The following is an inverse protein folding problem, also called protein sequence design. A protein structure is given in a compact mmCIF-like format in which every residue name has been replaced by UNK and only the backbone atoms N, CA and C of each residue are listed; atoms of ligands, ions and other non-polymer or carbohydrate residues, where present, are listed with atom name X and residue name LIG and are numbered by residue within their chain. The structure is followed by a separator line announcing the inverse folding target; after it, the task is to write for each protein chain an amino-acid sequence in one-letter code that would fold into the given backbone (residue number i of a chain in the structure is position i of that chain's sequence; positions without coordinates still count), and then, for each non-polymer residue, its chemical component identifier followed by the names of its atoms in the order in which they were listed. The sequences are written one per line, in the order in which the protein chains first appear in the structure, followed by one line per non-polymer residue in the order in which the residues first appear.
data_IF_422530516696
#
_entry.id   IF_422530516696
#
_cell.length_a   1.000
_cell.length_b   1.000
_cell.length_c   1.000
_cell.angle_alpha   90.00
_cell.angle_beta   90.00
_cell.angle_gamma   90.00
#
_symmetry.space_group_name_H-M   'P 1'
#
loop_
_entity.id
_entity.type
_entity.pdbx_description
1 polymer ?
#
# COMPACT_ATOMS: atom_id res chain seq x y z
N UNK A 1 -13.56 6.73 3.08
CA UNK A 1 -13.06 6.51 1.69
C UNK A 1 -13.67 5.75 0.81
N UNK A 2 -13.68 5.47 -0.56
CA UNK A 2 -14.08 4.13 -1.57
C UNK A 2 -13.29 3.08 -1.03
N UNK A 3 -13.61 1.75 -0.58
CA UNK A 3 -12.76 0.81 -0.51
C UNK A 3 -11.43 -0.15 -1.55
N UNK A 4 -10.66 -0.40 -1.16
CA UNK A 4 -9.57 -0.52 -2.13
C UNK A 4 -9.84 -0.90 -3.61
N UNK A 5 -11.01 -1.55 -4.44
CA UNK A 5 -10.83 -1.51 -5.74
C UNK A 5 -10.75 -0.09 -6.00
N UNK A 6 -11.64 0.88 -5.84
CA UNK A 6 -11.95 2.32 -6.30
C UNK A 6 -10.80 2.74 -6.45
N UNK A 7 -9.73 2.81 -5.95
CA UNK A 7 -8.41 3.96 -5.74
C UNK A 7 -6.98 2.61 -6.73
N UNK A 8 -7.00 1.90 -7.07
CA UNK A 8 -6.47 1.16 -8.48
C UNK A 8 -6.37 1.41 -9.65
N UNK A 9 -7.47 2.79 -10.02
CA UNK A 9 -7.68 3.59 -11.05
C UNK A 9 -6.11 4.73 -11.15
N UNK A 10 -6.97 5.48 -10.40
CA UNK A 10 -5.49 6.69 -9.75
C UNK A 10 -4.46 6.67 -10.06
N UNK A 11 -4.25 5.16 -8.88
CA UNK A 11 -2.73 4.51 -8.61
C UNK A 11 -2.22 4.12 -10.24
N UNK A 12 -2.95 3.27 -10.45
CA UNK A 12 -2.37 3.06 -12.64
C UNK A 12 -2.12 4.48 -13.20
N UNK A 13 -3.11 5.39 -12.72
CA UNK A 13 -2.75 6.86 -13.60
C UNK A 13 -1.07 7.40 -13.69
N UNK A 14 -0.95 7.33 -11.83
CA UNK A 14 -0.15 7.84 -11.48
C UNK A 14 1.48 7.43 -11.48
N UNK A 15 1.17 5.96 -11.57
CA UNK A 15 2.19 5.33 -12.43
C UNK A 15 2.45 5.31 -13.72
N UNK A 16 1.42 5.32 -14.40
CA UNK A 16 1.76 5.23 -15.70
C UNK A 16 2.74 6.56 -15.96
N UNK A 17 2.32 7.68 -15.52
CA UNK A 17 3.18 9.30 -15.49
C UNK A 17 4.44 9.27 -15.23
N UNK A 18 5.31 8.43 -14.30
CA UNK A 18 6.18 8.05 -13.57
C UNK A 18 6.52 6.86 -13.35
N UNK A 19 6.72 5.81 -14.52
CA UNK A 19 6.79 4.29 -13.80
C UNK A 19 8.05 4.06 -13.12
N UNK A 20 8.90 4.94 -13.61
CA UNK A 20 10.20 4.36 -12.17
C UNK A 20 10.40 5.27 -11.71
N UNK A 21 9.56 6.42 -11.20
CA UNK A 21 9.23 6.82 -9.60
C UNK A 21 8.33 6.35 -8.82
N UNK A 22 7.55 5.70 -9.30
CA UNK A 22 6.17 5.17 -8.86
C UNK A 22 6.32 4.11 -8.65
N UNK A 23 6.12 3.01 -7.56
CA UNK A 23 5.43 1.71 -7.66
C UNK A 23 4.11 1.51 -7.63
N UNK A 24 3.34 0.81 -8.64
CA UNK A 24 2.20 0.18 -8.53
C UNK A 24 2.36 -0.71 -7.55
N UNK A 25 2.93 -1.31 -7.35
CA UNK A 25 2.41 -2.55 -5.99
C UNK A 25 3.02 -2.17 -4.90
N UNK A 26 3.72 -0.88 -4.81
CA UNK A 26 3.44 -0.55 -3.52
C UNK A 26 2.33 0.51 -3.37
N UNK A 27 1.85 1.24 -4.29
CA UNK A 27 0.30 2.09 -4.01
C UNK A 27 -0.48 1.10 -3.99
N UNK A 28 -0.50 -0.16 -4.61
CA UNK A 28 -1.64 -1.20 -4.34
C UNK A 28 -1.42 -1.88 -3.23
N UNK A 29 0.01 -2.46 -2.59
CA UNK A 29 -0.19 -2.95 -1.05
C UNK A 29 -0.48 -2.18 -0.03
N UNK A 30 -0.24 -0.57 -0.03
CA UNK A 30 -0.52 -0.13 0.93
C UNK A 30 -1.99 0.74 1.15
N UNK A 31 -2.72 0.72 -0.48
CA UNK A 31 -4.49 0.59 -0.35
C UNK A 31 -5.13 -0.86 0.64
N UNK A 32 -3.96 -1.52 0.21
CA UNK A 32 -5.12 -2.89 1.10
C UNK A 32 -4.74 -3.03 2.17
N UNK A 33 -3.44 -2.82 2.58
CA UNK A 33 -3.03 -2.61 4.09
C UNK A 33 -4.03 -1.36 4.84
N UNK A 34 -4.15 -0.18 4.63
CA UNK A 34 -4.57 0.75 4.85
C UNK A 34 -6.31 0.06 5.24
N UNK A 35 -7.03 -0.40 4.16
CA UNK A 35 -8.34 -1.05 3.81
C UNK A 35 -8.88 -1.91 5.32
N UNK A 36 -7.85 -2.47 5.79
CA UNK A 36 -7.93 -3.80 7.14
C UNK A 36 -8.68 -2.66 8.05
N UNK A 37 -8.55 -1.84 8.37
CA UNK A 37 -9.30 -0.94 9.91
C UNK A 37 -10.59 -1.00 9.31
N UNK A 38 -11.48 0.01 7.86
CA UNK A 38 -12.95 -0.35 7.43
C UNK A 38 -13.17 -1.76 7.41
N UNK A 39 -12.39 -2.65 6.88
CA UNK A 39 -12.57 -3.69 6.76
C UNK A 39 -13.52 -4.78 7.97
N UNK A 40 -12.64 -4.43 9.49
CA UNK A 40 -12.77 -4.95 10.15
C UNK A 40 -13.98 -4.34 10.86
N UNK A 41 -14.34 -3.29 11.00
CA UNK A 41 -15.26 -2.35 11.49
C UNK A 41 -16.52 -2.34 10.55
N UNK A 42 -16.45 -2.94 9.41
CA UNK A 42 -17.85 -3.20 8.64
C UNK A 42 -18.18 -4.19 9.29
N UNK A 43 -17.23 -5.30 9.64
CA UNK A 43 -17.60 -6.94 9.61
C UNK A 43 -17.87 -6.89 11.20
N UNK A 44 -17.79 -5.84 12.06
CA UNK A 44 -17.80 -5.74 13.65
C UNK A 44 -19.49 -4.79 14.16
N UNK A 45 -20.24 -4.33 12.35
CA UNK A 45 -21.68 -4.06 11.72
C UNK A 45 -21.42 -2.39 13.05
N UNK A 46 -19.96 -1.73 12.93
CA UNK A 46 -20.02 -0.37 13.05
C UNK A 46 -20.62 0.39 12.22
N UNK A 47 -21.15 1.91 11.98
CA UNK A 47 -21.26 2.69 11.78
C UNK A 47 -20.08 3.74 11.18
N UNK A 48 -19.05 4.15 12.02
CA UNK A 48 -18.19 4.44 11.88
C UNK A 48 -16.49 3.66 11.61
N UNK A 49 -16.43 3.31 10.22
CA UNK A 49 -15.52 2.28 10.22
C UNK A 49 -14.24 2.79 9.86
N UNK A 50 -13.74 4.30 9.36
CA UNK A 50 -12.70 4.76 9.39
C UNK A 50 -12.35 5.51 10.61
N UNK A 51 -10.98 5.15 11.32
CA UNK A 51 -10.97 6.14 12.39
C UNK A 51 -9.01 5.87 12.82
N UNK A 52 -8.35 5.53 13.07
CA UNK A 52 -6.98 5.97 13.31
C UNK A 52 -5.64 5.88 12.24
N UNK A 53 -6.27 4.70 11.16
CA UNK A 53 -5.01 4.67 10.20
C UNK A 53 -5.85 5.77 8.97
N UNK A 54 -6.82 6.11 8.95
CA UNK A 54 -7.55 7.32 8.20
C UNK A 54 -6.94 8.87 8.82
N UNK A 55 -6.10 8.73 9.61
CA UNK A 55 -5.74 10.23 10.07
C UNK A 55 -4.27 10.58 9.17
N UNK A 56 -3.92 11.49 9.05
CA UNK A 56 -2.58 11.47 8.12
C UNK A 56 -1.44 10.85 9.10
N UNK A 57 -1.32 10.67 9.97
CA UNK A 57 -0.77 9.94 10.99
C UNK A 57 -0.54 8.47 10.92
N UNK A 58 -1.86 8.15 11.23
CA UNK A 58 -2.12 6.80 10.81
C UNK A 58 -1.28 6.43 9.20
N UNK A 59 -2.31 7.15 8.02
CA UNK A 59 -1.46 6.95 6.70
C UNK A 59 -0.08 6.53 6.74
N UNK A 60 0.63 7.34 7.59
CA UNK A 60 1.88 7.59 7.65
C UNK A 60 2.74 6.59 7.77
N UNK A 61 2.06 6.09 9.23
CA UNK A 61 2.82 4.88 9.69
C UNK A 61 2.37 3.63 8.92
N UNK A 62 1.30 3.37 8.20
CA UNK A 62 0.80 2.45 7.11
C UNK A 62 1.74 2.18 5.99
N UNK A 63 2.19 3.55 5.51
CA UNK A 63 3.08 3.63 4.58
C UNK A 63 4.10 3.40 4.80
N UNK A 64 5.17 3.49 6.03
CA UNK A 64 6.21 2.91 6.57
C UNK A 64 6.04 1.48 6.82
N UNK A 65 4.82 0.97 7.24
CA UNK A 65 4.50 -0.51 7.33
C UNK A 65 4.56 -0.96 5.82
N UNK A 66 4.28 -0.88 5.25
CA UNK A 66 4.09 -1.17 3.89
C UNK A 66 5.22 -1.11 3.00
N UNK A 67 6.24 -0.14 3.57
CA UNK A 67 7.64 -0.38 3.09
C UNK A 67 8.50 -1.54 3.85
N UNK A 68 8.38 -1.36 5.33
CA UNK A 68 9.07 -2.15 5.71
C UNK A 68 8.99 -3.81 5.27
N UNK A 69 7.62 -4.12 5.64
CA UNK A 69 7.59 -5.05 5.06
C UNK A 69 7.76 -5.47 3.73
N UNK A 70 7.71 -4.70 2.80
CA UNK A 70 8.77 -5.04 1.26
C UNK A 70 9.74 -4.77 1.43
N UNK A 71 10.94 -4.49 1.90
CA UNK A 71 12.49 -4.37 3.02
C UNK A 71 13.00 -5.74 3.41
N UNK A 72 11.77 -6.15 4.26
CA UNK A 72 11.92 -7.37 5.10
C UNK A 72 11.89 -8.66 4.36
N UNK A 73 10.30 -8.32 2.98
CA UNK A 73 10.20 -9.76 2.51
C UNK A 73 11.52 -9.66 1.17
N UNK A 74 12.22 -8.64 0.55
CA UNK A 74 12.77 -8.47 -0.24
C UNK A 74 14.28 -9.33 -0.03
N UNK A 75 14.46 -8.70 1.54
CA UNK A 75 15.82 -9.56 2.34
C UNK A 75 15.62 -11.52 2.54
N UNK A 76 14.23 -11.43 2.90
CA UNK A 76 13.51 -13.03 3.18
C UNK A 76 13.80 -13.92 1.94
N UNK A 77 13.46 -13.02 0.35
CA UNK A 77 13.34 -13.94 -0.84
C UNK A 77 14.15 -15.10 -0.96
N UNK A 78 15.23 -14.79 -1.02
CA UNK A 78 16.62 -15.93 -1.35
C UNK A 78 16.14 -17.00 -0.56
N UNK A 79 15.99 -16.75 0.83
CA UNK A 79 15.97 -17.58 2.22
C UNK A 79 14.68 -18.64 1.70
N UNK A 80 13.72 -18.11 1.63
CA UNK A 80 11.95 -18.60 1.69
C UNK A 80 11.66 -18.61 0.16
N UNK A 81 12.52 -18.58 -0.91
CA UNK A 81 12.23 -18.76 -2.24
C UNK A 81 10.87 -18.11 -2.85
N UNK A 82 10.92 -16.96 -2.10
CA UNK A 82 9.94 -16.10 -2.62
C UNK A 82 9.43 -15.80 -5.10
N UNK A 83 8.24 -16.26 -4.97
CA UNK A 83 7.94 -16.23 -6.44
C UNK A 83 8.10 -14.97 -6.66
N UNK A 84 8.82 -14.42 -7.77
CA UNK A 84 8.98 -13.08 -8.66
C UNK A 84 8.08 -12.57 -9.66
N UNK A 85 7.00 -13.54 -9.93
CA UNK A 85 5.88 -13.65 -10.88
C UNK A 85 5.51 -12.00 -11.12
N UNK A 86 6.03 -10.74 -10.46
CA UNK A 86 5.46 -9.58 -10.64
C UNK A 86 6.31 -8.40 -10.66
N UNK A 87 7.91 -9.36 -10.50
CA UNK A 87 9.18 -8.55 -10.38
C UNK A 87 9.58 -7.95 -9.36
N UNK A 88 8.54 -7.81 -8.31
CA UNK A 88 8.81 -6.99 -7.02
C UNK A 88 9.97 -7.07 -6.63
N UNK A 89 10.79 -7.83 -6.39
CA UNK A 89 12.34 -8.06 -6.03
C UNK A 89 13.02 -6.84 -6.76
N UNK A 90 12.89 -6.62 -8.00
CA UNK A 90 13.98 -5.51 -8.77
C UNK A 90 13.30 -4.03 -8.86
N UNK A 91 12.01 -4.24 -7.60
CA UNK A 91 11.52 -2.37 -7.52
C UNK A 91 12.58 -1.88 -6.71
N UNK A 92 12.85 -0.35 -6.95
CA UNK A 92 13.55 0.51 -6.33
C UNK A 92 12.70 0.68 -5.07
N UNK A 93 13.43 0.81 -4.01
CA UNK A 93 12.87 0.67 -2.33
C UNK A 93 12.42 2.32 -2.20
N UNK A 94 12.87 2.97 -3.15
CA UNK A 94 12.22 4.65 -3.10
C UNK A 94 10.62 4.68 -3.77
N UNK A 95 10.81 3.99 -5.21
CA UNK A 95 9.72 3.93 -5.87
C UNK A 95 8.42 3.57 -4.81
N UNK A 96 8.80 2.18 -4.26
CA UNK A 96 7.77 1.65 -3.31
C UNK A 96 7.73 2.49 -2.30
N UNK A 97 8.12 2.81 -1.69
CA UNK A 97 8.04 3.96 -0.43
C UNK A 97 7.11 5.20 -0.62
N UNK A 98 7.72 5.44 -2.16
CA UNK A 98 6.54 6.66 -2.97
C UNK A 98 5.17 6.41 -3.09
N UNK A 99 5.66 5.21 -3.85
CA UNK A 99 4.02 4.00 -3.91
C UNK A 99 3.46 4.20 -3.00
N UNK A 100 3.93 4.11 -1.83
CA UNK A 100 3.08 3.39 -0.10
C UNK A 100 2.63 4.92 0.14
N UNK A 101 2.86 5.27 0.10
CA UNK A 101 2.66 7.20 0.90
C UNK A 101 1.54 7.86 -0.20
N UNK A 102 1.69 7.44 -1.70
CA UNK A 102 0.72 7.82 -2.27
C UNK A 102 -0.72 7.72 -2.35
N UNK A 103 -0.46 5.94 -1.87
CA UNK A 103 -1.19 5.45 -1.86
C UNK A 103 -2.38 5.37 -0.32
N UNK A 104 -1.38 5.38 0.67
CA UNK A 104 -2.01 5.71 2.24
C UNK A 104 -2.60 7.20 1.91
N UNK A 105 -1.96 8.41 1.18
CA UNK A 105 -2.80 9.45 1.12
C UNK A 105 -4.16 9.65 0.16
N UNK A 106 -4.75 8.51 -0.54
CA UNK A 106 -5.76 8.36 -1.27
C UNK A 106 -6.64 8.55 0.08
N UNK A 107 -6.26 7.90 1.10
CA UNK A 107 -7.50 7.44 2.49
C UNK A 107 -7.50 8.61 3.70
N UNK A 108 -6.87 9.58 3.09
CA UNK A 108 -7.24 10.96 3.90
C UNK A 108 -8.02 12.03 3.17
#
# INVERSE_FOLDING_TARGET
MPFTPFHFGPGALIHALAPRRVSFLGFAAANVLIDVEPLYFMLAGEAHVHRFFHTYLGALLVALATWGLFLSARALAGTLRLPNGLGWQFLSSGAVLLGALLGTASHI
#
